data_IF_962924641142
#
_entry.id   IF_962924641142
#
_cell.length_a   1.000
_cell.length_b   1.000
_cell.length_c   1.000
_cell.angle_alpha   90.00
_cell.angle_beta   90.00
_cell.angle_gamma   90.00
#
_symmetry.space_group_name_H-M   'P 1'
#
loop_
_entity.id
_entity.type
_entity.pdbx_description
1 polymer ?
#
# COMPACT_ATOMS: atom_id res chain seq x y z
N UNK A 1 -14.75 0.04 18.60
CA UNK A 1 -14.45 1.73 18.76
C UNK A 1 -13.04 2.17 18.30
N UNK A 2 -13.26 3.14 17.40
CA UNK A 2 -12.09 3.52 17.08
C UNK A 2 -10.40 3.64 17.80
N UNK A 3 -9.50 3.52 16.95
CA UNK A 3 -8.25 3.98 17.93
C UNK A 3 -7.56 5.28 17.57
N UNK A 4 -7.01 6.45 18.39
CA UNK A 4 -6.19 7.42 17.73
C UNK A 4 -4.62 6.75 17.79
N UNK A 5 -3.82 7.11 16.64
CA UNK A 5 -2.80 6.68 16.30
C UNK A 5 -2.01 7.92 16.25
N UNK A 6 -0.86 7.63 16.38
CA UNK A 6 0.18 8.84 15.96
C UNK A 6 1.06 7.58 15.05
N UNK A 7 1.70 8.16 13.74
CA UNK A 7 2.68 7.40 12.38
C UNK A 7 4.14 8.47 12.63
N UNK A 8 4.74 8.03 12.80
CA UNK A 8 6.33 8.91 12.41
C UNK A 8 6.92 8.02 11.39
N UNK A 9 6.99 8.18 10.22
CA UNK A 9 7.49 7.96 9.32
C UNK A 9 8.92 8.65 8.74
N UNK A 10 10.37 8.29 9.08
CA UNK A 10 11.31 8.42 8.37
C UNK A 10 12.08 8.03 7.63
N UNK A 11 12.33 8.63 6.04
CA UNK A 11 12.86 7.80 4.96
C UNK A 11 14.30 8.83 5.20
N UNK A 12 15.72 8.08 5.04
CA UNK A 12 16.81 8.97 5.09
C UNK A 12 17.49 8.23 4.32
N UNK A 13 18.12 9.42 3.37
CA UNK A 13 19.27 8.87 2.29
C UNK A 13 20.86 9.43 2.71
N UNK A 14 21.69 8.96 2.53
CA UNK A 14 23.04 9.41 2.50
C UNK A 14 23.72 9.16 1.09
N UNK A 15 24.53 9.93 0.79
CA UNK A 15 25.38 10.27 -0.33
C UNK A 15 26.88 9.75 -0.17
N UNK A 16 27.36 9.21 -0.69
CA UNK A 16 29.03 9.21 -1.29
C UNK A 16 29.74 10.22 -1.67
N UNK A 17 28.78 11.44 -2.29
CA UNK A 17 29.59 12.63 -2.58
C UNK A 17 28.15 13.17 -2.80
N UNK A 18 28.22 14.85 -2.88
CA UNK A 18 27.22 15.54 -2.81
C UNK A 18 26.57 15.52 -4.11
N UNK A 19 25.47 15.25 -3.34
CA UNK A 19 24.56 15.68 -4.83
C UNK A 19 23.87 16.84 -4.88
N UNK A 20 23.81 17.59 -6.20
CA UNK A 20 23.82 19.18 -6.22
C UNK A 20 22.18 19.37 -6.61
N UNK A 21 21.45 18.71 -7.04
CA UNK A 21 19.69 18.62 -6.76
C UNK A 21 19.00 17.56 -7.12
N UNK A 22 18.22 17.50 -5.67
CA UNK A 22 16.93 16.62 -6.34
C UNK A 22 15.59 16.72 -6.60
N UNK A 23 15.00 16.06 -7.34
CA UNK A 23 13.08 16.23 -7.40
C UNK A 23 12.80 15.17 -6.91
N UNK A 24 11.62 15.43 -5.69
CA UNK A 24 11.04 14.34 -4.76
C UNK A 24 9.79 14.71 -4.69
N UNK A 25 9.25 13.42 -4.63
CA UNK A 25 7.05 13.55 -4.52
C UNK A 25 7.57 12.08 -3.34
N UNK A 26 7.03 12.72 -1.74
CA UNK A 26 6.73 11.67 -1.05
C UNK A 26 4.88 11.63 -0.60
N UNK A 27 4.65 10.28 -0.78
CA UNK A 27 3.53 9.88 -0.23
C UNK A 27 3.35 9.28 1.28
N UNK A 28 3.33 10.41 2.15
CA UNK A 28 3.34 10.21 3.65
C UNK A 28 2.38 10.54 4.64
N UNK A 29 1.42 10.92 3.95
CA UNK A 29 0.21 11.99 4.44
C UNK A 29 -1.07 11.24 4.59
N UNK A 30 -1.59 10.47 5.45
CA UNK A 30 -2.51 9.38 5.46
C UNK A 30 -3.95 10.17 4.97
N UNK A 31 -4.65 9.23 4.26
CA UNK A 31 -5.99 10.37 3.52
C UNK A 31 -7.32 10.39 4.89
N UNK A 32 -8.12 11.03 4.57
CA UNK A 32 -9.17 11.50 5.40
C UNK A 32 -10.43 10.31 4.42
N UNK A 33 -10.99 9.52 5.03
CA UNK A 33 -12.25 9.00 4.23
C UNK A 33 -13.32 8.68 5.58
N UNK A 34 -14.38 7.51 4.71
CA UNK A 34 -15.51 7.34 6.12
C UNK A 34 -14.71 5.64 7.42
N UNK A 35 -13.14 5.67 6.99
CA UNK A 35 -12.59 4.38 7.93
C UNK A 35 -11.72 5.22 8.56
N UNK A 36 -11.50 6.61 8.33
CA UNK A 36 -9.80 7.25 8.99
C UNK A 36 -10.39 8.34 8.86
N UNK A 37 -10.14 9.40 10.44
CA UNK A 37 -10.29 10.86 9.78
C UNK A 37 -8.85 11.49 10.15
N UNK A 38 -8.08 12.14 9.50
CA UNK A 38 -6.49 12.65 9.98
C UNK A 38 -6.76 13.76 10.43
N UNK A 39 -6.04 13.98 11.81
CA UNK A 39 -6.46 15.20 12.70
C UNK A 39 -5.02 16.37 12.47
N UNK A 40 -3.86 15.37 12.74
CA UNK A 40 -2.95 16.65 12.16
C UNK A 40 -2.44 15.83 10.85
N UNK A 41 -1.46 16.19 10.17
CA UNK A 41 -0.32 15.75 9.60
C UNK A 41 0.95 16.28 8.93
N UNK A 42 1.96 16.31 8.96
CA UNK A 42 3.20 17.35 8.63
C UNK A 42 3.97 16.58 7.94
N UNK A 43 4.96 16.70 6.92
CA UNK A 43 6.04 16.06 6.19
C UNK A 43 7.19 17.12 6.24
N UNK A 44 8.54 16.91 5.96
CA UNK A 44 9.30 17.93 6.97
C UNK A 44 10.82 17.07 6.49
N UNK A 45 11.43 18.13 5.76
CA UNK A 45 12.74 17.83 5.05
C UNK A 45 13.97 18.05 5.79
N UNK A 46 15.03 18.06 5.74
CA UNK A 46 16.49 17.72 5.62
C UNK A 46 17.36 17.53 5.10
N UNK A 47 18.25 18.22 4.07
CA UNK A 47 18.26 19.65 4.42
C UNK A 47 16.50 20.66 3.89
N UNK A 48 15.84 21.67 5.00
CA UNK A 48 14.61 22.06 4.95
C UNK A 48 14.68 22.76 2.96
N UNK A 49 13.14 22.06 3.09
CA UNK A 49 13.39 22.76 1.40
C UNK A 49 11.77 23.49 1.62
N UNK A 50 11.72 24.20 0.89
CA UNK A 50 10.08 24.32 0.33
C UNK A 50 9.28 22.87 -0.54
N UNK A 51 8.03 22.47 -0.08
CA UNK A 51 7.08 21.61 -0.62
C UNK A 51 5.71 22.46 -1.24
N UNK A 52 5.36 21.95 -1.62
CA UNK A 52 4.21 21.80 -2.13
C UNK A 52 3.52 20.66 -2.50
N UNK A 53 2.16 21.01 -1.99
CA UNK A 53 0.85 19.46 -1.66
C UNK A 53 -0.25 19.20 -2.87
N UNK A 54 -0.24 18.25 -3.35
CA UNK A 54 -1.17 18.65 -4.55
C UNK A 54 -1.77 16.66 -4.07
N UNK A 55 -3.05 16.39 -4.85
CA UNK A 55 -3.81 14.94 -4.81
C UNK A 55 -3.30 14.39 -6.21
N UNK A 56 -2.83 13.51 -6.73
CA UNK A 56 -2.79 12.60 -7.53
C UNK A 56 -4.09 12.43 -8.25
N UNK A 57 -3.91 11.36 -9.14
CA UNK A 57 -5.19 11.03 -10.11
C UNK A 57 -6.00 9.73 -9.17
N UNK A 58 -5.01 8.94 -7.94
CA UNK A 58 -6.11 8.44 -7.34
C UNK A 58 -6.42 8.86 -5.85
N UNK A 59 -6.18 10.18 -6.01
CA UNK A 59 -6.50 10.97 -4.56
C UNK A 59 -5.63 10.87 -3.29
N UNK A 60 -4.68 10.29 -3.41
CA UNK A 60 -3.43 10.57 -3.20
C UNK A 60 -2.74 11.84 -2.95
N UNK A 61 -2.55 12.12 -1.55
CA UNK A 61 -2.05 13.68 -1.13
C UNK A 61 -0.52 13.52 -1.14
N UNK A 62 0.26 13.95 -2.39
CA UNK A 62 1.49 14.07 -3.01
C UNK A 62 1.89 15.42 -2.25
N UNK A 63 3.54 14.90 -1.44
CA UNK A 63 3.80 16.58 -1.15
C UNK A 63 5.33 16.23 -2.34
N UNK A 64 5.46 17.41 -3.17
CA UNK A 64 6.40 17.24 -3.85
C UNK A 64 7.22 18.36 -2.90
N UNK A 65 8.77 18.10 -3.34
CA UNK A 65 9.70 19.14 -2.87
C UNK A 65 11.45 19.14 -3.68
N UNK A 66 11.97 20.54 -4.12
CA UNK A 66 13.03 20.07 -5.03
C UNK A 66 13.88 20.82 -3.95
N UNK A 67 15.20 20.42 -4.07
CA UNK A 67 16.41 20.37 -3.28
C UNK A 67 17.79 20.85 -4.22
N UNK A 68 17.92 22.20 -4.49
CA UNK A 68 18.92 22.48 -5.63
C UNK A 68 20.33 23.00 -4.68
N UNK A 69 20.48 22.87 -3.13
CA UNK A 69 21.58 23.06 -2.93
C UNK A 69 22.31 21.65 -2.78
N UNK A 70 23.89 21.55 -2.55
CA UNK A 70 24.78 20.50 -2.77
C UNK A 70 24.49 19.96 -0.98
N UNK A 71 24.12 18.62 -1.25
CA UNK A 71 23.93 17.94 -0.16
C UNK A 71 24.50 16.64 0.21
N UNK A 72 24.66 15.82 1.32
CA UNK A 72 24.95 14.21 1.45
C UNK A 72 24.11 13.72 2.15
N UNK A 73 23.22 14.22 2.74
CA UNK A 73 22.30 13.48 3.44
C UNK A 73 20.50 14.16 2.82
N UNK A 74 19.58 13.34 2.62
CA UNK A 74 18.00 13.89 2.59
C UNK A 74 17.47 12.59 3.60
N UNK A 75 16.68 13.52 4.38
CA UNK A 75 16.05 13.15 5.28
C UNK A 75 14.52 13.77 5.26
N UNK A 76 13.45 13.01 4.86
CA UNK A 76 11.65 12.84 5.17
C UNK A 76 11.54 11.84 6.72
N UNK A 77 11.25 12.98 7.38
CA UNK A 77 10.04 12.72 8.04
C UNK A 77 8.76 13.38 7.94
N UNK A 78 7.71 12.09 7.92
CA UNK A 78 6.21 12.48 8.25
C UNK A 78 5.72 11.96 9.10
N UNK A 79 4.77 13.08 9.86
CA UNK A 79 4.39 12.87 11.34
C UNK A 79 2.82 12.88 10.52
N UNK A 80 2.21 12.26 11.54
CA UNK A 80 0.53 12.18 11.66
C UNK A 80 -0.15 11.33 12.79
N UNK A 81 -1.28 12.26 13.01
CA UNK A 81 -2.27 11.60 13.72
C UNK A 81 -3.82 11.40 13.26
N UNK A 82 -4.21 10.33 13.48
CA UNK A 82 -5.40 10.00 12.65
C UNK A 82 -5.98 8.98 13.78
N UNK A 83 -7.56 9.49 13.63
CA UNK A 83 -8.26 8.19 14.11
C UNK A 83 -8.71 7.04 13.11
N UNK A 84 -8.48 5.73 13.70
CA UNK A 84 -9.34 4.76 12.83
C UNK A 84 -10.55 3.69 13.33
N UNK A 85 -11.48 3.31 12.35
CA UNK A 85 -12.39 3.06 12.44
C UNK A 85 -12.51 1.37 12.76
N UNK A 86 -13.13 0.69 13.33
CA UNK A 86 -13.45 -0.92 13.61
C UNK A 86 -12.98 -1.53 12.00
N UNK A 87 -12.67 -2.75 11.56
CA UNK A 87 -13.48 -3.49 10.37
C UNK A 87 -14.76 -3.32 9.78
N UNK A 88 -14.81 -3.35 8.57
CA UNK A 88 -16.00 -3.19 7.64
C UNK A 88 -16.07 -4.86 7.02
N UNK A 89 -17.12 -5.39 7.27
CA UNK A 89 -17.55 -6.49 6.66
C UNK A 89 -17.36 -6.60 5.03
N UNK A 90 -17.01 -6.97 4.49
CA UNK A 90 -17.02 -7.07 3.19
C UNK A 90 -18.48 -6.86 2.52
N UNK A 91 -18.47 -5.76 1.50
CA UNK A 91 -19.49 -5.48 0.80
C UNK A 91 -19.73 -6.68 -0.44
N UNK A 92 -21.13 -7.73 -0.34
CA UNK A 92 -21.80 -8.78 -0.95
C UNK A 92 -22.46 -7.92 -1.66
N UNK A 93 -23.24 -6.80 -2.58
CA UNK A 93 -23.97 -6.31 -3.03
C UNK A 93 -24.11 -6.97 -4.49
N UNK A 94 -22.85 -6.91 -5.23
CA UNK A 94 -22.80 -7.35 -6.59
C UNK A 94 -22.50 -8.56 -7.05
N UNK A 95 -23.14 -9.31 -7.91
CA UNK A 95 -23.77 -10.59 -8.66
C UNK A 95 -22.38 -10.50 -9.55
N UNK A 96 -22.20 -11.93 -10.03
CA UNK A 96 -20.90 -11.99 -10.89
C UNK A 96 -21.11 -11.25 -12.83
N UNK A 97 -22.48 -11.36 -12.63
CA UNK A 97 -23.08 -10.54 -13.76
C UNK A 97 -22.94 -8.84 -13.64
N UNK A 98 -23.20 -8.19 -12.87
CA UNK A 98 -22.83 -7.03 -12.30
C UNK A 98 -21.64 -6.65 -12.78
N UNK A 99 -20.92 -7.37 -12.25
CA UNK A 99 -19.14 -7.14 -12.85
C UNK A 99 -18.80 -7.02 -14.25
N UNK A 100 -19.15 -8.33 -14.56
CA UNK A 100 -19.08 -8.54 -16.10
C UNK A 100 -19.60 -7.17 -17.14
N UNK A 101 -20.76 -6.46 -16.56
CA UNK A 101 -21.96 -5.45 -17.18
C UNK A 101 -20.77 -4.27 -17.48
N UNK A 102 -20.87 -3.50 -18.83
CA UNK A 102 -19.93 -2.71 -19.62
C UNK A 102 -19.88 -1.53 -18.47
N UNK A 103 -21.11 -0.95 -17.19
CA UNK A 103 -20.68 0.09 -17.02
C UNK A 103 -19.63 -0.14 -15.60
N UNK A 104 -19.50 -1.44 -14.90
CA UNK A 104 -18.86 -1.80 -14.28
C UNK A 104 -17.16 -2.05 -14.41
N UNK A 105 -17.28 -2.51 -15.83
CA UNK A 105 -16.31 -3.01 -16.94
C UNK A 105 -15.55 -1.48 -17.37
N UNK A 106 -16.34 0.11 -17.59
CA UNK A 106 -15.87 0.64 -17.84
C UNK A 106 -15.70 1.89 -16.77
N UNK A 107 -16.16 1.80 -15.87
CA UNK A 107 -15.85 2.84 -14.62
C UNK A 107 -14.41 2.25 -13.70
N UNK A 108 -14.51 1.24 -13.98
CA UNK A 108 -13.32 0.28 -13.12
C UNK A 108 -12.06 0.12 -13.70
N UNK A 109 -11.82 0.09 -15.55
CA UNK A 109 -10.96 -0.20 -16.43
C UNK A 109 -9.76 -0.48 -15.86
N UNK A 110 -9.14 0.54 -15.48
CA UNK A 110 -7.81 0.90 -14.62
C UNK A 110 -7.70 -0.56 -13.29
N UNK A 111 -8.45 -0.82 -12.98
CA UNK A 111 -8.86 -1.94 -11.23
C UNK A 111 -8.59 -3.09 -12.41
N UNK A 112 -9.16 -3.32 -13.28
CA UNK A 112 -9.13 -4.35 -13.68
C UNK A 112 -7.90 -4.87 -14.48
N UNK A 113 -7.20 -3.69 -15.29
CA UNK A 113 -5.78 -3.93 -16.12
C UNK A 113 -4.88 -4.82 -15.57
N UNK A 114 -4.09 -5.40 -15.87
CA UNK A 114 -2.79 -6.04 -16.09
C UNK A 114 -1.49 -5.07 -15.70
N UNK A 115 -0.67 -5.09 -14.91
CA UNK A 115 0.42 -3.90 -15.41
C UNK A 115 1.60 -4.95 -15.20
N UNK A 116 2.66 -3.87 -15.20
CA UNK A 116 3.89 -4.91 -15.02
C UNK A 116 4.51 -5.55 -13.63
N UNK A 117 3.64 -5.16 -12.33
CA UNK A 117 3.78 -5.49 -11.49
C UNK A 117 2.74 -6.79 -11.36
N UNK A 118 1.89 -7.17 -11.54
CA UNK A 118 0.59 -7.50 -11.92
C UNK A 118 0.34 -8.28 -13.09
N UNK A 119 1.51 -8.76 -13.30
CA UNK A 119 1.56 -9.09 -14.89
C UNK A 119 1.01 -10.92 -14.86
N UNK A 120 -0.02 -10.69 -16.39
CA UNK A 120 -1.12 -12.63 -16.83
C UNK A 120 -0.08 -13.43 -16.77
N UNK A 121 -0.64 -14.33 -15.85
CA UNK A 121 0.13 -15.73 -16.07
C UNK A 121 -0.87 -17.06 -16.01
N UNK A 122 -0.30 -17.47 -17.16
CA UNK A 122 -1.78 -19.11 -17.39
C UNK A 122 -2.22 -19.93 -16.29
N UNK A 123 -1.09 -20.06 -15.42
CA UNK A 123 -1.07 -21.08 -14.40
C UNK A 123 -2.16 -20.56 -13.18
N UNK A 124 -1.57 -19.14 -12.74
CA UNK A 124 -2.47 -18.16 -11.82
C UNK A 124 -3.78 -17.86 -12.42
N UNK A 125 -4.04 -17.50 -13.70
CA UNK A 125 -5.41 -17.46 -14.16
C UNK A 125 -6.30 -18.92 -14.07
N UNK A 126 -5.82 -20.17 -13.96
CA UNK A 126 -6.39 -21.34 -13.92
C UNK A 126 -6.94 -21.40 -12.35
N UNK A 127 -5.72 -20.85 -11.24
CA UNK A 127 -5.81 -21.05 -10.03
C UNK A 127 -7.19 -19.89 -9.91
N UNK A 128 -7.06 -19.26 -10.28
CA UNK A 128 -7.93 -17.69 -9.68
C UNK A 128 -9.52 -18.24 -10.87
N UNK A 129 -9.21 -19.09 -11.35
CA UNK A 129 -11.27 -19.42 -11.85
C UNK A 129 -11.23 -20.99 -10.99
N UNK A 130 -10.35 -21.63 -10.67
CA UNK A 130 -10.65 -22.61 -9.35
C UNK A 130 -11.20 -22.11 -8.31
N UNK A 131 -10.74 -20.96 -7.60
CA UNK A 131 -10.87 -20.19 -6.54
C UNK A 131 -12.21 -19.79 -6.50
N UNK A 132 -12.71 -18.85 -7.53
CA UNK A 132 -13.59 -18.61 -8.03
C UNK A 132 -14.98 -19.09 -8.11
N UNK A 133 -14.95 -20.38 -8.29
CA UNK A 133 -15.59 -21.40 -8.68
C UNK A 133 -16.92 -21.81 -7.52
N UNK A 134 -18.20 -21.84 -7.70
CA UNK A 134 -19.03 -22.20 -6.81
C UNK A 134 -19.40 -20.42 -5.46
N UNK A 135 -18.33 -19.76 -5.76
CA UNK A 135 -18.75 -18.25 -4.51
C UNK A 135 -19.04 -17.74 -5.08
N UNK A 136 -19.60 -16.39 -4.08
CA UNK A 136 -19.72 -15.10 -4.35
C UNK A 136 -18.77 -14.40 -4.15
N UNK A 137 -18.51 -12.89 -5.15
CA UNK A 137 -17.39 -12.17 -5.44
C UNK A 137 -16.61 -12.39 -4.36
N UNK A 138 -17.09 -11.46 -3.39
CA UNK A 138 -16.04 -11.70 -1.89
C UNK A 138 -15.75 -12.67 -1.62
N UNK A 139 -16.54 -13.50 -1.60
CA UNK A 139 -16.16 -14.96 -0.90
C UNK A 139 -14.81 -15.23 -1.76
N UNK A 140 -14.56 -15.01 -3.52
CA UNK A 140 -13.76 -15.36 -4.08
C UNK A 140 -12.37 -14.73 -3.94
N UNK A 141 -12.60 -13.19 -3.41
CA UNK A 141 -12.11 -12.59 -2.97
C UNK A 141 -10.82 -13.17 -1.71
N UNK A 142 -11.32 -13.32 -0.51
CA UNK A 142 -11.43 -13.84 0.44
C UNK A 142 -10.62 -15.51 0.33
N UNK A 143 -10.95 -15.77 -0.54
CA UNK A 143 -10.34 -17.41 -1.52
C UNK A 143 -8.83 -17.22 -2.23
N UNK A 144 -8.58 -16.04 -3.10
CA UNK A 144 -7.50 -15.45 -3.32
C UNK A 144 -6.42 -14.99 -2.15
N UNK A 145 -7.02 -14.56 -1.08
CA UNK A 145 -6.23 -13.81 0.00
C UNK A 145 -5.48 -15.32 0.79
N UNK A 146 -6.52 -15.73 1.29
CA UNK A 146 -6.38 -16.91 2.18
C UNK A 146 -5.05 -18.03 1.01
N UNK A 147 -5.56 -18.21 -0.19
CA UNK A 147 -4.79 -18.70 -1.13
C UNK A 147 -2.95 -18.46 -1.34
N UNK A 148 -2.93 -17.24 -1.44
CA UNK A 148 -1.78 -16.42 -1.62
C UNK A 148 -0.82 -16.66 0.23
N UNK A 149 -1.90 -16.44 0.95
CA UNK A 149 -0.38 -16.97 2.32
C UNK A 149 -0.24 -18.06 2.40
N UNK A 150 -1.55 -18.75 1.98
CA UNK A 150 -0.60 -20.54 2.11
C UNK A 150 0.12 -21.03 1.50
N UNK A 151 0.48 -20.21 0.14
CA UNK A 151 1.53 -20.18 -1.10
C UNK A 151 2.67 -19.72 -1.03
N UNK A 152 3.13 -18.50 -0.01
CA UNK A 152 4.40 -17.61 -0.06
C UNK A 152 4.48 -17.62 1.08
N UNK A 153 5.88 -17.65 1.67
CA UNK A 153 5.91 -17.28 2.95
C UNK A 153 6.70 -16.02 3.30
N UNK A 154 6.01 -15.42 4.11
CA UNK A 154 6.86 -14.08 4.37
C UNK A 154 8.13 -14.41 4.43
N UNK A 155 8.99 -13.42 3.82
CA UNK A 155 10.49 -13.51 4.03
C UNK A 155 11.41 -12.33 3.44
N UNK A 156 11.38 -11.14 4.81
CA UNK A 156 12.09 -10.33 4.40
C UNK A 156 13.63 -10.80 3.95
N UNK A 157 13.73 -9.41 2.74
CA UNK A 157 15.32 -9.36 2.37
C UNK A 157 15.42 -10.49 1.05
N UNK A 158 14.53 -11.18 0.47
CA UNK A 158 14.13 -12.33 -0.40
C UNK A 158 13.67 -11.22 -2.07
N UNK A 159 13.08 -10.21 -2.13
CA UNK A 159 12.47 -9.34 -2.97
C UNK A 159 13.24 -8.09 -2.84
N UNK A 160 12.76 -7.43 -3.76
CA UNK A 160 12.99 -5.99 -4.14
C UNK A 160 12.01 -4.69 -4.58
N UNK A 161 11.61 -3.84 -4.65
CA UNK A 161 10.70 -3.19 -4.95
C UNK A 161 10.22 -2.90 -6.16
N UNK A 162 11.08 -3.82 -7.22
CA UNK A 162 10.71 -4.60 -8.41
C UNK A 162 10.45 -5.34 -9.06
N UNK A 163 10.12 -6.39 -7.98
CA UNK A 163 9.19 -7.94 -7.52
C UNK A 163 7.92 -8.05 -8.27
N UNK A 164 7.60 -8.44 -9.56
CA UNK A 164 6.10 -8.66 -9.60
C UNK A 164 5.53 -9.83 -9.44
N UNK A 165 4.27 -9.55 -9.08
CA UNK A 165 3.21 -10.84 -8.83
C UNK A 165 4.16 -12.25 -9.33
N UNK A 166 4.25 -12.87 -10.80
CA UNK A 166 4.89 -13.99 -11.13
C UNK A 166 6.51 -13.76 -10.49
N UNK A 167 6.85 -13.49 -10.16
CA UNK A 167 8.42 -13.53 -9.91
C UNK A 167 8.03 -13.77 -8.15
N UNK A 168 7.20 -13.29 -7.83
CA UNK A 168 6.79 -13.68 -5.94
C UNK A 168 6.53 -15.04 -6.12
N UNK A 169 5.43 -15.27 -7.43
CA UNK A 169 5.17 -17.35 -7.37
C UNK A 169 5.90 -17.67 -7.49
N UNK A 170 6.98 -17.57 -9.02
CA UNK A 170 8.49 -18.34 -9.31
C UNK A 170 9.14 -18.71 -7.86
N UNK A 171 9.15 -17.67 -6.69
CA UNK A 171 10.30 -17.94 -5.96
C UNK A 171 9.53 -18.30 -4.50
N UNK A 172 7.98 -18.43 -4.34
CA UNK A 172 7.48 -19.50 -3.03
C UNK A 172 7.40 -18.26 -1.65
N UNK A 173 8.36 -16.66 -1.99
CA UNK A 173 8.99 -15.78 -1.14
C UNK A 173 8.75 -14.61 -1.26
N UNK A 174 8.52 -13.97 -0.37
CA UNK A 174 8.00 -12.18 -0.30
C UNK A 174 7.78 -11.61 0.90
N UNK A 175 7.71 -10.08 0.44
CA UNK A 175 7.18 -9.42 1.84
C UNK A 175 5.44 -8.66 1.32
N UNK A 176 5.02 -8.14 2.38
CA UNK A 176 3.41 -7.59 1.81
C UNK A 176 3.47 -6.82 0.37
N UNK A 177 3.76 -6.45 -0.29
CA UNK A 177 3.72 -6.10 -1.75
C UNK A 177 3.45 -7.32 -2.45
N UNK A 178 4.58 -8.39 -2.16
CA UNK A 178 4.19 -9.10 -3.37
C UNK A 178 3.21 -9.94 -3.12
N UNK A 179 2.90 -10.44 -1.39
CA UNK A 179 1.47 -10.67 -1.48
C UNK A 179 0.49 -10.03 -2.11
N UNK A 180 0.38 -8.60 -1.76
CA UNK A 180 -0.88 -7.77 -1.84
C UNK A 180 -0.45 -8.06 -3.87
N UNK A 181 0.20 -7.95 -4.86
CA UNK A 181 0.44 -7.98 -5.94
C UNK A 181 -0.23 -9.46 -6.79
N UNK A 182 0.25 -10.61 -5.65
CA UNK A 182 -0.06 -11.68 -6.26
C UNK A 182 -2.04 -11.88 -6.17
N UNK A 183 -1.80 -10.94 -5.41
CA UNK A 183 -3.87 -10.98 -4.70
C UNK A 183 -4.36 -10.69 -5.88
N UNK A 184 -4.01 -9.11 -6.20
CA UNK A 184 -4.10 -8.65 -6.94
C UNK A 184 -4.65 -9.49 -8.75
N UNK A 185 -3.59 -9.65 -9.21
CA UNK A 185 -3.59 -10.65 -10.41
C UNK A 185 -4.67 -12.01 -10.29
N UNK A 186 -4.90 -12.36 -8.90
CA UNK A 186 -6.03 -13.21 -9.00
C UNK A 186 -6.84 -12.78 -9.07
N UNK A 187 -7.13 -11.80 -8.05
CA UNK A 187 -8.71 -11.62 -8.56
C UNK A 187 -9.02 -10.41 -9.65
N UNK A 188 -8.14 -9.78 -10.29
CA UNK A 188 -8.28 -8.91 -11.87
C UNK A 188 -8.38 -10.12 -12.79
N UNK A 189 -7.94 -11.50 -12.15
CA UNK A 189 -7.87 -12.82 -13.41
C UNK A 189 -9.66 -13.39 -12.95
N UNK A 190 -10.41 -12.89 -11.60
CA UNK A 190 -11.36 -13.52 -11.56
C UNK A 190 -12.65 -12.29 -12.27
N UNK A 191 -11.78 -10.74 -12.96
CA UNK A 191 -13.30 -9.75 -13.82
C UNK A 191 -13.51 -9.02 -12.00
N UNK A 192 -13.10 -8.82 -11.27
CA UNK A 192 -13.29 -8.52 -9.69
C UNK A 192 -12.38 -7.02 -9.90
N UNK A 193 -12.85 -5.80 -9.82
CA UNK A 193 -11.99 -4.45 -10.05
C UNK A 193 -11.45 -4.62 -8.09
N UNK A 194 -10.15 -4.31 -8.32
CA UNK A 194 -8.87 -4.55 -7.27
C UNK A 194 -8.24 -3.10 -6.81
N UNK A 195 -7.55 -2.70 -5.75
CA UNK A 195 -6.36 -1.66 -6.12
C UNK A 195 -5.57 -2.50 -4.56
N UNK A 196 -4.79 -1.76 -4.85
CA UNK A 196 -3.61 -1.79 -3.95
C UNK A 196 -3.27 -0.51 -2.75
N UNK A 197 -3.46 -0.64 -2.00
CA UNK A 197 -3.41 0.06 -0.90
C UNK A 197 -2.09 0.37 0.15
N UNK A 198 -1.51 1.20 -0.07
CA UNK A 198 -0.29 1.32 0.94
C UNK A 198 -0.87 2.33 2.36
N UNK A 199 -0.08 2.02 3.28
CA UNK A 199 0.02 2.77 4.64
C UNK A 199 1.10 2.13 5.74
N UNK A 200 0.19 2.15 6.80
CA UNK A 200 1.06 1.63 7.99
C UNK A 200 0.22 0.32 8.85
N UNK A 201 1.08 -0.36 9.49
CA UNK A 201 0.87 -1.62 10.30
C UNK A 201 1.25 -1.70 11.65
N UNK A 202 -0.07 -1.01 12.93
CA UNK A 202 0.60 -1.06 13.79
C UNK A 202 1.02 -2.80 14.14
N UNK A 203 1.77 -3.20 14.29
CA UNK A 203 2.19 -5.14 14.32
C UNK A 203 1.61 -5.61 15.42
N UNK A 204 1.96 -4.92 16.72
CA UNK A 204 1.68 -5.51 18.27
C UNK A 204 -0.01 -5.05 18.08
N UNK A 205 -1.20 -6.12 18.35
CA UNK A 205 -2.55 -5.52 18.68
C UNK A 205 -2.60 -5.36 20.01
N UNK A 206 -1.70 -5.97 21.11
CA UNK A 206 -1.68 -5.02 22.17
C UNK A 206 -1.69 -4.08 22.59
N UNK A 207 -0.78 -3.53 21.94
CA UNK A 207 -0.14 -2.19 22.08
C UNK A 207 -0.96 -1.26 23.26
N UNK A 208 -0.96 -0.60 24.24
CA UNK A 208 -1.19 -0.26 25.12
C UNK A 208 -1.41 1.02 24.61
N UNK A 209 -2.26 1.87 25.48
CA UNK A 209 -2.55 3.41 25.21
C UNK A 209 -1.31 4.35 25.87
N UNK A 210 -0.88 4.77 24.90
CA UNK A 210 0.46 5.69 24.87
C UNK A 210 2.01 4.95 24.78
N UNK A 211 1.54 3.59 24.76
CA UNK A 211 2.58 2.99 24.27
C UNK A 211 3.17 3.04 22.89
N UNK A 212 4.67 3.48 22.65
CA UNK A 212 5.24 3.19 21.16
C UNK A 212 5.73 1.99 20.81
N UNK A 213 5.64 1.59 19.72
CA UNK A 213 6.17 0.58 19.08
C UNK A 213 6.68 0.64 17.60
N UNK A 214 7.58 0.10 17.54
CA UNK A 214 7.96 -0.19 15.78
C UNK A 214 7.03 -0.58 14.81
N UNK A 215 6.23 0.44 14.20
CA UNK A 215 5.48 0.39 13.16
C UNK A 215 6.22 -0.72 12.25
N UNK A 216 5.42 -0.63 10.64
CA UNK A 216 6.17 -1.15 9.63
C UNK A 216 4.96 -0.69 8.72
N UNK A 217 5.75 -0.02 7.59
CA UNK A 217 5.31 0.35 6.00
C UNK A 217 4.52 -0.78 5.40
N UNK A 218 3.52 -0.85 5.40
CA UNK A 218 2.20 -1.90 5.12
C UNK A 218 1.52 -1.62 3.81
N UNK A 219 0.67 -2.94 3.50
CA UNK A 219 0.33 -2.97 2.27
C UNK A 219 -0.66 -4.06 2.29
N UNK A 220 -2.21 -3.99 1.35
CA UNK A 220 -3.16 -4.88 1.84
C UNK A 220 -4.32 -4.17 0.72
N UNK A 221 -5.10 -5.36 0.17
CA UNK A 221 -5.90 -5.20 -1.07
C UNK A 221 -7.20 -4.68 -0.75
N UNK A 222 -7.76 -4.00 -1.60
CA UNK A 222 -9.01 -3.60 -1.81
C UNK A 222 -9.72 -3.64 -3.26
N UNK A 223 -10.87 -4.48 -2.72
CA UNK A 223 -11.75 -5.05 -4.04
C UNK A 223 -12.93 -4.18 -3.99
N UNK A 224 -14.16 -4.20 -5.27
CA UNK A 224 -14.79 -3.79 -5.51
C UNK A 224 -16.00 -4.86 -5.49
N UNK A 225 -16.56 -5.23 -4.89
CA UNK A 225 -18.28 -6.44 -4.61
C UNK A 225 -19.09 -5.84 -4.61
N UNK A 226 -19.69 -4.59 -5.25
CA UNK A 226 -21.34 -3.54 -4.86
C UNK A 226 -20.71 -2.69 -3.95
N UNK A 227 -19.43 -2.37 -3.79
CA UNK A 227 -18.87 -0.96 -2.33
C UNK A 227 -17.16 -1.94 -2.26
N UNK A 228 -16.31 -0.72 -1.96
CA UNK A 228 -14.99 -1.01 -1.87
C UNK A 228 -15.03 -1.28 -0.76
N UNK A 229 -13.94 -2.22 0.30
CA UNK A 229 -13.32 -3.04 1.05
C UNK A 229 -12.56 -3.46 1.23
N UNK A 230 -12.09 -4.07 1.87
CA UNK A 230 -10.00 -4.44 2.24
C UNK A 230 -9.84 -5.14 2.68
N UNK A 231 -8.77 -5.97 2.76
CA UNK A 231 -8.26 -7.17 3.37
C UNK A 231 -7.02 -7.63 3.44
N UNK A 232 -6.26 -8.12 4.42
CA UNK A 232 -4.76 -8.11 4.62
C UNK A 232 -4.51 -9.54 3.85
N UNK A 233 -3.99 -9.91 2.80
CA UNK A 233 -3.42 -11.15 2.32
C UNK A 233 -2.47 -11.49 3.02
N UNK A 234 -1.45 -10.19 3.18
CA UNK A 234 0.08 -10.81 4.76
C UNK A 234 -0.23 -10.97 5.72
N UNK A 235 -1.37 -11.09 6.65
CA UNK A 235 -1.25 -11.49 7.95
C UNK A 235 -2.67 -12.29 7.80
N UNK A 236 -3.79 -12.35 6.89
CA UNK A 236 -4.76 -12.76 7.30
C UNK A 236 -5.69 -11.95 8.06
N UNK A 237 -6.22 -11.22 7.76
CA UNK A 237 -6.74 -10.62 8.84
C UNK A 237 -7.82 -9.53 7.95
N UNK A 238 -8.82 -9.25 8.39
CA UNK A 238 -10.00 -7.93 8.17
C UNK A 238 -9.10 -6.19 8.21
N UNK A 239 -9.26 -5.41 7.90
CA UNK A 239 -8.64 -4.06 7.70
C UNK A 239 -9.16 -3.46 8.79
N UNK A 240 -8.56 -3.33 9.86
CA UNK A 240 -9.59 -2.84 11.44
C UNK A 240 -8.61 -1.22 11.63
N UNK A 241 -9.13 -0.81 12.78
CA UNK A 241 -8.18 0.26 13.79
C UNK A 241 -6.68 0.41 13.62
N UNK A 242 -5.80 -0.98 13.03
CA UNK A 242 -4.59 -0.91 13.69
C UNK A 242 -4.15 -0.56 12.42
N UNK A 243 -4.86 -0.31 10.98
CA UNK A 243 -4.03 -0.01 9.62
C UNK A 243 -4.66 1.33 9.53
N UNK A 244 -3.44 2.27 8.78
CA UNK A 244 -3.67 3.58 8.91
C UNK A 244 -3.09 3.85 7.46
N UNK A 245 -4.37 4.49 6.72
CA UNK A 245 -4.17 4.37 5.17
C UNK A 245 -3.49 5.47 4.57
N UNK A 246 -2.48 5.27 3.70
CA UNK A 246 -1.96 6.59 3.10
C UNK A 246 -2.52 6.86 1.55
N UNK A 247 -2.04 5.83 0.58
CA UNK A 247 -2.24 5.81 -0.49
C UNK A 247 -3.12 4.50 -1.23
N UNK A 248 -4.02 5.03 -2.12
CA UNK A 248 -3.94 3.67 -2.95
C UNK A 248 -3.57 3.94 -4.89
N UNK A 249 -3.60 2.73 -5.65
CA UNK A 249 -3.69 2.99 -7.30
C UNK A 249 -3.50 1.31 -7.63
N UNK A 250 -3.13 1.07 -9.04
CA UNK A 250 -3.08 -0.11 -9.81
C UNK A 250 -1.92 -1.03 -8.97
N UNK A 251 -1.13 -0.85 -8.63
CA UNK A 251 -0.11 -1.28 -7.45
C UNK A 251 1.07 -0.55 -7.33
N UNK A 252 2.33 -0.90 -6.72
CA UNK A 252 3.36 -0.42 -6.03
C UNK A 252 3.89 0.83 -6.59
N UNK A 253 3.27 1.44 -7.68
CA UNK A 253 4.46 2.04 -8.82
C UNK A 253 3.59 3.13 -8.79
N UNK A 254 2.23 3.35 -8.39
CA UNK A 254 0.91 4.47 -8.12
C UNK A 254 1.57 4.61 -6.91
N UNK A 255 2.03 4.22 -5.68
CA UNK A 255 1.74 4.44 -4.28
C UNK A 255 3.26 4.64 -3.83
N UNK A 256 4.61 4.93 -4.42
CA UNK A 256 5.90 3.95 -3.63
C UNK A 256 5.96 5.67 -2.68
N UNK A 257 6.23 5.60 -0.97
CA UNK A 257 6.26 6.27 -0.44
C UNK A 257 7.16 7.58 -0.39
N UNK A 258 8.22 7.45 -1.19
CA UNK A 258 9.27 8.31 -1.96
C UNK A 258 9.39 7.83 -3.26
N UNK A 259 9.32 8.57 -4.32
CA UNK A 259 9.80 8.42 -5.72
C UNK A 259 10.37 9.91 -5.89
N UNK A 260 11.87 9.93 -6.25
CA UNK A 260 12.86 11.16 -6.90
C UNK A 260 14.18 10.74 -8.12
N UNK A 261 14.48 11.76 -8.53
CA UNK A 261 15.87 11.55 -9.26
C UNK A 261 16.84 12.64 -8.26
N UNK A 262 17.67 12.59 -8.71
CA UNK A 262 18.89 13.24 -8.19
C UNK A 262 20.06 13.35 -9.23
N UNK A 263 21.21 14.72 -8.92
CA UNK A 263 22.39 14.71 -10.07
C UNK A 263 23.54 14.93 -9.00
N UNK A 264 24.91 14.38 -9.14
CA UNK A 264 26.01 14.35 -8.87
C UNK A 264 25.65 13.04 -7.71
N UNK A 265 26.61 12.87 -6.94
CA UNK A 265 26.63 11.93 -5.91
C UNK A 265 26.55 10.11 -6.39
N UNK A 266 26.43 9.43 -5.45
CA UNK A 266 26.03 8.01 -5.25
C UNK A 266 24.95 7.80 -4.32
N UNK A 267 24.38 7.61 -4.25
CA UNK A 267 23.42 6.81 -3.00
C UNK A 267 24.22 5.87 -2.76
N UNK A 268 24.51 5.95 -0.91
CA UNK A 268 25.52 4.96 -0.46
C UNK A 268 24.56 4.23 0.69
N UNK A 269 23.31 4.79 1.47
CA UNK A 269 22.64 3.86 2.65
C UNK A 269 21.18 4.33 2.15
N UNK A 270 20.08 4.06 2.30
CA UNK A 270 18.70 3.78 2.39
C UNK A 270 18.31 3.71 4.03
N UNK A 271 17.47 4.37 4.95
CA UNK A 271 17.17 4.30 5.98
C UNK A 271 15.91 4.53 6.40
N UNK A 272 15.29 3.33 6.69
CA UNK A 272 13.19 3.66 6.87
C UNK A 272 13.01 3.25 8.05
N UNK A 273 11.98 4.01 8.68
CA UNK A 273 11.83 4.44 9.98
C UNK A 273 10.35 4.29 10.10
N UNK A 274 9.74 3.14 10.97
CA UNK A 274 8.51 3.51 11.17
C UNK A 274 7.59 3.24 12.66
N UNK A 275 7.80 4.82 13.06
CA UNK A 275 7.46 4.37 14.64
C UNK A 275 5.63 4.87 14.78
N UNK A 276 5.00 3.66 15.77
CA UNK A 276 3.43 4.13 16.11
C UNK A 276 3.19 4.21 17.32
N UNK A 277 2.21 5.21 17.73
CA UNK A 277 1.86 5.06 19.46
C UNK A 277 0.38 5.35 19.34
N UNK A 278 -0.29 4.21 20.12
CA UNK A 278 -1.85 4.85 20.50
C UNK A 278 -1.69 5.76 21.19
N UNK A 279 -2.48 6.89 21.20
CA UNK A 279 -2.92 7.47 21.68
C UNK A 279 -4.20 7.17 22.62
N UNK A 280 -5.04 6.92 22.06
CA UNK A 280 -6.47 6.55 22.39
C UNK A 280 -6.91 4.77 21.98
#
# INVERSE_FOLDING_TARGET
MGWRIRVVHETGYSYSAPVHESYNEVRLTPRSDNRQNVIVSRVETVPPTRSYRYSDYWGTTVTAFDLHAPHKELKVTGTSVVETADALAPARSATWEELASEPVRDRYTEMLEFTDYVGRNRDLARAARALKRGKDPADAVLAACRWVREHLTYQPGTTGVHTSAVEAWETRKGVCQDFVHLTLLLVREMGIPCRYVSGYLLSRAETEVRQTVRGESHAWIEAWTGGWWGYDPTNDIEIGHRHVWVAVGRDYSDVSPLKGIYSGGKAAALEVSVDMTRLA
#
